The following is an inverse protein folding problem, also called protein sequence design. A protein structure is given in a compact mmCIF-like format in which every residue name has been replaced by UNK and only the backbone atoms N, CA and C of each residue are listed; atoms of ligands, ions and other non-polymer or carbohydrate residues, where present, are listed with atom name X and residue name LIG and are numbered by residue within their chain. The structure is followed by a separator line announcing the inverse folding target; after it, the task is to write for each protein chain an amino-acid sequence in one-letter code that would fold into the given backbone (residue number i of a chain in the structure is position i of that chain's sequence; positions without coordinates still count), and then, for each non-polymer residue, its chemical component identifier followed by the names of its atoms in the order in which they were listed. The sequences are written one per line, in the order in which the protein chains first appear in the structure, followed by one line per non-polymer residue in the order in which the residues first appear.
data_IF_567528176139
#
_entry.id   IF_567528176139
#
_cell.length_a   1.000
_cell.length_b   1.000
_cell.length_c   1.000
_cell.angle_alpha   90.00
_cell.angle_beta   90.00
_cell.angle_gamma   90.00
#
_symmetry.space_group_name_H-M   'P 1'
#
loop_
_entity.id
_entity.type
_entity.pdbx_description
1 polymer ?
#
# COMPACT_ATOMS: atom_id res chain seq x y z
N UNK A 1 29.91 -77.29 -19.37
CA UNK A 1 30.12 -76.36 -19.20
C UNK A 1 29.43 -75.04 -18.40
N UNK A 2 30.19 -74.24 -17.73
CA UNK A 2 29.60 -73.17 -17.06
C UNK A 2 29.24 -72.11 -17.95
N UNK A 3 27.98 -72.00 -17.15
CA UNK A 3 27.19 -70.37 -17.28
C UNK A 3 27.68 -69.61 -17.02
N UNK A 4 28.50 -68.15 -17.40
CA UNK A 4 28.54 -66.95 -16.49
C UNK A 4 27.57 -66.25 -16.53
N UNK A 5 27.02 -65.86 -14.69
CA UNK A 5 26.13 -64.29 -15.03
C UNK A 5 26.71 -63.44 -14.34
N UNK A 6 26.90 -62.48 -15.88
CA UNK A 6 26.93 -61.16 -15.66
C UNK A 6 26.17 -60.55 -14.74
N UNK A 7 26.02 -59.90 -13.92
CA UNK A 7 25.57 -59.23 -12.91
C UNK A 7 26.03 -57.76 -13.76
N UNK A 8 24.50 -57.32 -14.07
CA UNK A 8 24.71 -55.37 -14.17
C UNK A 8 24.23 -55.24 -12.86
N UNK A 9 25.71 -54.15 -12.35
CA UNK A 9 25.17 -53.29 -11.69
C UNK A 9 25.30 -51.50 -12.18
N UNK A 10 23.61 -51.25 -11.41
CA UNK A 10 23.16 -50.24 -12.01
C UNK A 10 23.49 -49.01 -10.79
N UNK A 11 24.11 -48.02 -11.65
CA UNK A 11 24.45 -47.28 -10.84
C UNK A 11 23.66 -46.07 -10.59
N UNK A 12 22.91 -45.70 -9.63
CA UNK A 12 22.08 -45.10 -9.01
C UNK A 12 22.83 -43.54 -9.16
N UNK A 13 23.04 -42.69 -9.99
CA UNK A 13 23.17 -41.33 -9.52
C UNK A 13 22.27 -40.64 -9.16
N UNK A 14 22.50 -39.72 -7.93
CA UNK A 14 21.87 -38.82 -7.21
C UNK A 14 22.31 -37.87 -8.14
N UNK A 15 21.43 -37.07 -8.59
CA UNK A 15 21.33 -35.46 -8.63
C UNK A 15 20.86 -34.42 -7.40
N UNK A 16 22.09 -34.22 -6.94
CA UNK A 16 21.97 -33.12 -6.29
C UNK A 16 21.36 -31.86 -6.65
N UNK A 17 20.51 -31.58 -7.09
CA UNK A 17 19.93 -30.26 -7.60
C UNK A 17 20.27 -28.84 -6.77
N UNK A 18 21.71 -28.89 -7.03
CA UNK A 18 22.13 -27.46 -6.16
C UNK A 18 21.58 -26.14 -6.46
N UNK A 19 20.30 -25.72 -5.44
CA UNK A 19 19.27 -24.84 -5.77
C UNK A 19 20.61 -23.55 -5.68
N UNK A 20 20.42 -22.92 -6.60
CA UNK A 20 21.17 -21.49 -6.82
C UNK A 20 20.55 -20.92 -5.87
N UNK A 21 21.67 -20.11 -5.35
CA UNK A 21 21.36 -18.79 -3.99
C UNK A 21 20.85 -17.87 -4.68
N UNK A 22 19.87 -18.14 -4.46
CA UNK A 22 18.88 -16.51 -4.63
C UNK A 22 19.15 -15.21 -4.00
N UNK A 23 19.90 -14.34 -4.82
CA UNK A 23 20.41 -13.12 -4.19
C UNK A 23 19.05 -12.10 -3.39
N UNK A 24 19.42 -12.29 -2.45
CA UNK A 24 18.04 -11.22 -1.85
C UNK A 24 17.86 -9.75 -2.73
N UNK A 25 16.41 -9.70 -2.88
CA UNK A 25 16.51 -8.30 -2.96
C UNK A 25 16.97 -7.22 -2.71
N UNK A 26 17.44 -5.79 -3.30
CA UNK A 26 17.99 -4.82 -3.06
C UNK A 26 17.30 -4.11 -1.36
N UNK A 27 15.84 -3.87 -1.77
CA UNK A 27 15.11 -3.67 -0.91
C UNK A 27 14.78 -4.28 0.43
N UNK A 28 14.86 -5.36 0.63
CA UNK A 28 15.04 -6.68 1.81
C UNK A 28 16.14 -6.27 2.97
N UNK A 29 15.11 -6.85 3.86
CA UNK A 29 15.63 -6.39 5.40
C UNK A 29 15.90 -4.22 5.63
N UNK A 30 15.63 -3.43 4.39
CA UNK A 30 15.65 -2.20 4.87
C UNK A 30 14.25 -1.91 4.86
N UNK A 31 14.26 -0.15 6.11
CA UNK A 31 13.17 0.49 6.55
C UNK A 31 13.14 1.29 5.37
N UNK A 32 11.79 1.37 5.67
CA UNK A 32 10.66 2.25 4.74
C UNK A 32 9.58 3.12 5.73
N UNK A 33 8.96 3.99 4.83
CA UNK A 33 7.65 4.45 5.51
C UNK A 33 6.52 4.47 4.49
N UNK A 34 5.24 3.66 4.66
CA UNK A 34 3.74 4.10 4.35
C UNK A 34 3.52 5.72 3.60
N UNK A 35 3.77 5.64 2.41
CA UNK A 35 3.48 6.86 1.56
C UNK A 35 1.98 7.42 2.08
N UNK A 36 0.79 6.67 2.58
CA UNK A 36 -0.39 6.97 2.87
C UNK A 36 -0.75 5.82 3.99
N UNK A 37 -2.06 5.76 4.41
CA UNK A 37 -2.96 4.72 4.71
C UNK A 37 -3.22 3.73 4.12
N UNK A 38 -2.98 2.75 4.87
CA UNK A 38 -2.91 1.17 3.96
C UNK A 38 -4.00 0.56 4.50
N UNK A 39 -5.02 -0.29 3.96
CA UNK A 39 -5.90 -0.98 4.65
C UNK A 39 -5.63 -2.50 4.75
N UNK A 40 -6.31 -3.46 5.61
CA UNK A 40 -6.42 -4.46 5.58
C UNK A 40 -7.22 -4.90 6.05
N UNK A 41 -8.15 -6.29 5.76
CA UNK A 41 -9.07 -7.42 6.57
C UNK A 41 -8.35 -8.70 6.49
N UNK A 42 -7.22 -9.16 5.88
CA UNK A 42 -6.51 -10.23 6.04
C UNK A 42 -5.00 -9.50 6.25
N UNK A 43 -3.83 -10.21 6.06
CA UNK A 43 -2.48 -9.59 6.12
C UNK A 43 -2.17 -9.72 5.32
N UNK A 44 -2.87 -9.53 4.28
CA UNK A 44 -2.99 -9.12 1.99
C UNK A 44 -3.47 -7.90 2.22
N UNK A 45 -2.58 -6.91 1.07
CA UNK A 45 -3.12 -6.16 0.61
C UNK A 45 -3.14 -6.32 -0.78
N UNK A 46 -3.87 -5.17 -1.81
CA UNK A 46 -3.45 -5.30 -3.31
C UNK A 46 -3.62 -3.69 -3.72
N UNK A 47 -2.54 -3.52 -4.74
CA UNK A 47 -2.38 -2.40 -5.15
C UNK A 47 -4.48 -1.46 -5.25
N UNK A 48 -5.21 -1.75 -4.99
CA UNK A 48 -6.87 -1.71 -4.70
C UNK A 48 -6.60 -0.48 -3.95
N UNK A 49 -6.04 -1.28 -2.86
CA UNK A 49 -5.98 -0.42 -1.37
C UNK A 49 -7.31 -0.22 -1.15
N UNK A 50 -8.26 -1.12 -1.03
CA UNK A 50 -9.64 -1.30 -0.40
C UNK A 50 -9.84 -0.47 0.92
N UNK A 51 -10.73 0.38 0.99
CA UNK A 51 -10.64 1.55 2.33
C UNK A 51 -11.43 0.56 3.41
N UNK A 52 -10.61 -0.43 4.16
CA UNK A 52 -12.10 -1.45 4.38
C UNK A 52 -10.52 -2.03 5.03
N UNK A 53 -11.15 -2.34 6.76
CA UNK A 53 -10.25 -3.03 8.10
C UNK A 53 -9.18 -2.18 8.84
N UNK A 54 -8.10 -3.23 9.04
CA UNK A 54 -7.62 -2.22 9.94
C UNK A 54 -6.74 -1.46 9.42
N UNK A 55 -6.48 -0.12 9.70
CA UNK A 55 -5.38 1.03 9.19
C UNK A 55 -3.77 0.83 9.67
N UNK A 56 -2.96 0.64 8.45
CA UNK A 56 -1.64 0.91 8.68
C UNK A 56 -1.61 2.68 8.52
N UNK A 57 -1.35 3.46 9.74
CA UNK A 57 -1.28 4.76 9.23
C UNK A 57 -0.31 5.36 8.35
N UNK A 58 -0.35 6.52 7.30
CA UNK A 58 0.77 7.22 6.48
C UNK A 58 1.99 7.66 8.02
N UNK A 59 3.05 7.74 7.10
CA UNK A 59 4.30 7.70 7.69
C UNK A 59 4.46 6.69 9.08
N UNK A 60 3.81 5.62 9.16
CA UNK A 60 4.67 4.39 9.77
C UNK A 60 5.28 3.70 9.16
N UNK A 61 6.61 3.73 10.13
CA UNK A 61 8.34 2.93 9.86
C UNK A 61 7.72 1.49 9.70
N UNK A 62 8.08 0.84 8.43
CA UNK A 62 8.00 -0.40 8.09
C UNK A 62 9.24 -0.77 7.83
N UNK A 63 9.37 -2.45 7.51
CA UNK A 63 10.31 -3.34 7.83
C UNK A 63 9.72 -4.04 6.64
N UNK A 64 10.78 -3.95 5.41
CA UNK A 64 10.78 -4.82 4.34
C UNK A 64 11.09 -6.09 4.51
N UNK A 65 10.73 -7.21 4.16
CA UNK A 65 11.13 -8.87 4.82
C UNK A 65 11.63 -9.43 3.50
N UNK A 66 10.75 -9.42 2.43
CA UNK A 66 10.58 -10.44 1.73
C UNK A 66 9.89 -9.34 0.01
N UNK A 67 10.95 -9.37 -1.12
CA UNK A 67 10.61 -8.84 -2.20
C UNK A 67 10.56 -9.96 -3.29
N UNK A 68 9.18 -10.44 -3.51
CA UNK A 68 9.20 -11.29 -4.93
C UNK A 68 8.73 -10.46 -6.28
N UNK A 69 8.71 -11.70 -7.59
CA UNK A 69 8.10 -11.19 -8.46
C UNK A 69 7.42 -9.85 -8.76
N UNK A 70 6.04 -9.79 -7.80
CA UNK A 70 4.53 -9.23 -8.20
C UNK A 70 4.13 -8.72 -6.96
N UNK A 71 4.77 -9.41 -5.48
CA UNK A 71 4.40 -8.65 -4.51
C UNK A 71 5.94 -8.48 -3.32
N UNK A 72 5.35 -8.06 -2.12
CA UNK A 72 6.58 -7.71 -1.09
C UNK A 72 5.50 -7.55 0.17
N UNK A 73 6.58 -8.89 1.23
CA UNK A 73 6.68 -9.04 2.22
C UNK A 73 6.98 -7.84 3.18
N UNK A 74 5.82 -7.00 4.20
CA UNK A 74 6.74 -5.94 5.05
C UNK A 74 5.67 -6.09 6.70
N UNK A 75 6.78 -5.65 7.52
CA UNK A 75 6.57 -5.58 8.56
C UNK A 75 6.16 -4.30 9.61
N UNK A 76 4.64 -3.73 10.13
CA UNK A 76 4.70 -3.02 10.75
C UNK A 76 4.74 -2.74 11.82
N UNK A 77 4.89 -1.93 12.94
CA UNK A 77 4.65 -2.02 14.24
C UNK A 77 3.32 -2.00 15.06
N UNK A 78 2.99 -3.10 15.75
CA UNK A 78 2.01 -3.41 16.17
C UNK A 78 0.99 -4.30 14.88
N UNK A 79 1.54 -4.38 13.87
CA UNK A 79 0.43 -5.58 12.93
C UNK A 79 1.12 -6.97 12.69
N UNK A 80 0.96 -7.55 12.29
CA UNK A 80 1.45 -8.93 11.56
C UNK A 80 2.07 -8.87 10.60
N UNK A 81 3.26 -9.67 9.91
CA UNK A 81 3.12 -9.57 8.66
C UNK A 81 3.04 -9.89 7.23
N UNK A 82 2.56 -8.17 6.80
CA UNK A 82 1.77 -8.29 5.37
C UNK A 82 2.26 -8.65 4.00
N UNK A 83 1.86 -8.99 3.67
CA UNK A 83 1.74 -9.16 1.54
C UNK A 83 0.95 -8.04 0.71
N UNK A 84 1.67 -7.38 0.38
CA UNK A 84 1.15 -6.65 -0.99
C UNK A 84 1.43 -7.23 -2.08
N UNK A 85 0.29 -7.22 -2.77
CA UNK A 85 0.88 -8.00 -4.28
C UNK A 85 -0.03 -6.74 -4.92
N UNK A 86 1.02 -7.04 -6.44
CA UNK A 86 0.20 -6.11 -7.50
C UNK A 86 -0.53 -6.35 -8.44
N UNK A 87 -1.94 -6.82 -8.59
CA UNK A 87 -2.80 -7.43 -9.69
C UNK A 87 -2.16 -7.49 -11.24
N UNK A 88 -2.39 -8.26 -11.64
CA UNK A 88 -2.38 -8.26 -13.06
C UNK A 88 -3.25 -7.71 -13.92
N UNK A 89 -2.92 -6.97 -14.51
CA UNK A 89 -3.30 -6.30 -15.91
C UNK A 89 -3.51 -4.64 -15.31
N UNK A 90 -3.10 -4.58 -13.98
CA UNK A 90 -3.05 -3.34 -13.55
C UNK A 90 -1.72 -2.19 -13.49
N UNK A 91 -1.06 -2.99 -14.45
CA UNK A 91 1.23 -2.48 -14.21
C UNK A 91 0.83 -1.11 -15.37
N UNK A 92 0.99 -0.12 -15.23
CA UNK A 92 1.48 0.46 -15.37
C UNK A 92 3.08 1.09 -15.05
N UNK A 93 3.28 0.51 -13.91
CA UNK A 93 4.85 0.72 -13.56
C UNK A 93 5.16 -1.13 -12.88
N UNK A 94 6.79 -0.77 -12.65
CA UNK A 94 7.52 -2.37 -11.89
C UNK A 94 7.08 -1.86 -10.76
N UNK A 95 7.38 -3.38 -10.20
CA UNK A 95 7.22 -3.41 -8.82
C UNK A 95 8.20 -2.80 -8.04
N UNK A 96 9.23 -2.25 -8.19
CA UNK A 96 10.40 -1.43 -7.56
C UNK A 96 9.81 -0.09 -8.02
N UNK A 97 9.42 0.20 -8.68
CA UNK A 97 8.89 2.08 -9.28
C UNK A 97 7.11 2.11 -8.15
N UNK A 98 6.61 1.17 -8.06
CA UNK A 98 5.37 0.86 -6.91
C UNK A 98 5.69 1.27 -5.39
N UNK A 99 6.69 0.67 -5.58
CA UNK A 99 7.37 0.33 -4.13
C UNK A 99 8.05 1.66 -3.67
N UNK A 100 8.80 2.30 -4.41
CA UNK A 100 9.34 3.50 -3.97
C UNK A 100 8.19 4.83 -3.84
N UNK A 101 6.76 4.31 -4.31
CA UNK A 101 6.08 5.30 -4.44
C UNK A 101 5.04 5.19 -3.19
N UNK A 102 5.00 3.63 -2.33
CA UNK A 102 4.13 3.31 -1.68
C UNK A 102 4.94 2.91 -0.13
N UNK A 103 6.57 3.15 -0.23
CA UNK A 103 7.15 2.52 0.75
C UNK A 103 8.34 3.53 0.52
N UNK A 104 8.14 5.25 0.70
CA UNK A 104 9.70 5.87 0.42
C UNK A 104 10.60 5.69 1.16
N UNK A 105 11.62 5.65 1.41
CA UNK A 105 12.78 5.88 1.92
C UNK A 105 12.86 6.83 2.76
N UNK A 106 12.39 8.27 2.78
CA UNK A 106 12.21 8.97 3.89
C UNK A 106 10.86 9.07 4.60
N UNK A 107 10.88 9.31 5.66
CA UNK A 107 9.49 10.22 6.86
C UNK A 107 8.61 10.90 5.83
N UNK A 108 7.56 10.40 5.36
CA UNK A 108 6.70 11.34 4.22
C UNK A 108 6.02 12.82 5.40
N UNK A 109 5.86 12.54 6.61
CA UNK A 109 5.84 13.69 7.38
C UNK A 109 6.61 15.28 6.83
N UNK A 110 7.86 15.36 6.69
CA UNK A 110 8.50 16.02 6.33
C UNK A 110 7.34 16.71 4.90
N UNK A 111 6.61 16.22 4.38
CA UNK A 111 6.09 16.97 2.95
C UNK A 111 4.51 17.80 3.51
N UNK A 112 4.21 17.39 4.81
CA UNK A 112 2.71 18.15 5.85
C UNK A 112 3.33 19.47 5.58
N UNK A 113 2.56 20.47 5.41
CA UNK A 113 2.07 21.83 5.79
C UNK A 113 2.92 21.90 7.11
N UNK A 114 4.13 22.62 7.64
CA UNK A 114 4.24 23.14 9.04
C UNK A 114 3.04 23.60 9.59
N UNK A 115 2.57 23.22 11.20
CA UNK A 115 1.72 23.71 11.74
C UNK A 115 1.90 25.17 12.01
N UNK A 116 1.50 26.24 11.32
CA UNK A 116 1.13 27.41 12.17
C UNK A 116 1.17 28.08 13.32
N UNK A 117 1.86 28.49 14.05
CA UNK A 117 2.05 28.65 15.54
C UNK A 117 0.63 28.68 16.45
N UNK A 118 -0.62 30.03 15.90
CA UNK A 118 -2.12 29.85 15.81
C UNK A 118 -2.59 30.82 14.85
N UNK A 119 -4.03 30.99 15.25
CA UNK A 119 -4.76 30.95 14.34
C UNK A 119 -5.56 30.39 13.41
N UNK A 120 -6.58 30.57 12.43
CA UNK A 120 -7.37 30.07 11.34
C UNK A 120 -6.56 29.50 10.59
N UNK A 121 -5.36 29.78 10.38
CA UNK A 121 -4.58 28.72 9.37
C UNK A 121 -3.91 27.87 10.43
N UNK A 122 -3.74 28.04 11.22
CA UNK A 122 -3.02 26.37 12.05
C UNK A 122 -4.75 25.38 12.48
N UNK A 123 -5.67 26.14 12.58
CA UNK A 123 -6.99 25.23 13.04
C UNK A 123 -7.08 24.27 11.30
N UNK A 124 -6.82 25.39 10.15
CA UNK A 124 -7.18 24.78 9.38
C UNK A 124 -5.69 23.42 8.79
N UNK A 125 -4.91 23.67 9.36
CA UNK A 125 -3.65 22.74 9.07
C UNK A 125 -4.22 21.34 10.08
N UNK A 126 -4.82 21.57 11.34
CA UNK A 126 -4.27 20.68 11.91
C UNK A 126 -5.58 20.01 11.15
N UNK A 127 -6.60 20.33 11.03
CA UNK A 127 -7.90 19.42 10.20
C UNK A 127 -7.39 19.08 9.56
N UNK A 128 -6.97 19.80 8.10
CA UNK A 128 -6.54 18.83 7.19
C UNK A 128 -5.07 17.72 7.90
N UNK A 129 -4.35 17.84 8.87
CA UNK A 129 -3.72 16.47 9.25
C UNK A 129 -4.36 15.52 9.86
N UNK A 130 -5.34 15.88 10.93
CA UNK A 130 -6.30 14.75 10.73
C UNK A 130 -6.96 14.17 10.36
N UNK A 131 -7.56 14.77 8.94
CA UNK A 131 -8.27 14.13 8.01
C UNK A 131 -7.37 13.33 7.08
N UNK A 132 -6.06 13.51 7.03
CA UNK A 132 -4.95 12.44 6.41
C UNK A 132 -4.97 11.42 7.38
N UNK A 133 -4.95 11.28 8.70
CA UNK A 133 -4.78 10.67 9.80
C UNK A 133 -5.77 9.69 9.80
N UNK A 134 -7.16 10.14 9.61
CA UNK A 134 -8.30 9.16 9.56
C UNK A 134 -8.63 8.66 8.42
N UNK A 135 -7.82 8.39 7.38
CA UNK A 135 -8.10 8.56 5.95
C UNK A 135 -9.38 9.24 5.00
N UNK A 136 -9.64 10.53 5.87
CA UNK A 136 -10.60 11.19 5.32
C UNK A 136 -10.14 12.11 4.00
N UNK A 137 -11.13 12.53 3.09
CA UNK A 137 -10.99 14.03 2.09
C UNK A 137 -12.27 14.73 2.09
N UNK A 138 -11.99 16.06 1.55
CA UNK A 138 -12.64 16.85 2.07
C UNK A 138 -12.11 18.18 1.13
N UNK A 139 -13.29 18.65 0.23
CA UNK A 139 -13.33 19.83 -0.96
C UNK A 139 -11.79 20.53 -0.30
N UNK A 140 -11.30 21.30 -1.35
CA UNK A 140 -9.81 22.09 -0.80
C UNK A 140 -9.06 21.78 -0.54
N UNK A 141 -8.68 20.26 -0.02
CA UNK A 141 -7.49 19.29 -0.21
C UNK A 141 -6.95 19.37 -1.36
N UNK A 142 -5.39 19.41 -1.19
CA UNK A 142 -4.74 19.18 -2.59
C UNK A 142 -4.76 17.35 -2.80
N UNK A 143 -4.27 16.91 -4.16
CA UNK A 143 -3.61 15.38 -4.53
C UNK A 143 -2.82 15.27 -4.03
N UNK A 144 -1.80 15.79 -2.83
CA UNK A 144 -0.70 14.76 -2.49
C UNK A 144 -1.55 14.84 -1.36
N UNK A 145 -2.23 15.51 -0.63
CA UNK A 145 -2.65 15.62 0.75
C UNK A 145 -3.86 14.26 0.52
N UNK A 146 -4.58 13.83 -1.16
CA UNK A 146 -5.62 13.34 -1.30
C UNK A 146 -4.76 11.88 -0.94
N UNK A 147 -3.41 11.84 -2.23
CA UNK A 147 -2.68 10.37 -1.91
C UNK A 147 -2.23 9.87 -0.46
N UNK A 148 -1.73 10.76 0.23
CA UNK A 148 -1.44 10.45 2.00
C UNK A 148 -2.49 10.00 2.38
N UNK A 149 -3.83 10.87 2.50
CA UNK A 149 -4.55 10.21 3.28
C UNK A 149 -5.51 9.22 2.76
N UNK A 150 -5.60 8.21 1.61
CA UNK A 150 -6.62 7.66 0.10
C UNK A 150 -5.29 5.99 -0.21
N UNK A 151 -4.07 6.67 -0.31
CA UNK A 151 -3.12 6.07 -1.51
C UNK A 151 -3.36 6.46 -2.33
N UNK A 152 -2.49 5.76 -3.65
CA UNK A 152 -2.54 5.83 -4.75
C UNK A 152 -3.94 5.32 -5.51
N UNK A 153 -4.45 6.10 -6.20
CA UNK A 153 -5.81 5.30 -7.19
C UNK A 153 -5.17 4.16 -8.09
N UNK A 154 -6.35 3.20 -8.00
CA UNK A 154 -5.72 2.09 -8.85
C UNK A 154 -6.20 2.13 -10.46
N UNK A 155 -4.13 1.75 -10.88
CA UNK A 155 -4.13 2.46 -12.27
C UNK A 155 -5.49 2.03 -13.81
N UNK A 156 -6.19 1.10 -13.30
CA UNK A 156 -7.20 0.70 -13.68
C UNK A 156 -8.23 1.04 -14.72
N UNK A 157 -7.97 1.64 -12.82
CA UNK A 157 -9.69 3.21 -12.73
C UNK A 157 -9.47 4.27 -12.89
N UNK A 158 -7.86 4.87 -12.91
CA UNK A 158 -7.40 5.95 -12.60
C UNK A 158 -5.66 6.22 -13.77
N UNK A 159 -5.60 6.25 -14.93
CA UNK A 159 -4.31 5.81 -15.51
C UNK A 159 -3.58 6.79 -15.00
N UNK A 160 -3.81 8.10 -15.18
CA UNK A 160 -2.87 9.14 -14.78
C UNK A 160 -3.32 10.01 -13.58
N UNK A 161 -2.43 10.36 -12.76
CA UNK A 161 -2.73 10.67 -11.44
C UNK A 161 -3.03 12.55 -12.02
N UNK A 162 -3.08 13.15 -13.30
CA UNK A 162 -3.11 14.10 -14.48
C UNK A 162 -4.75 14.21 -14.01
N UNK A 163 -5.72 13.96 -14.39
CA UNK A 163 -6.58 13.18 -14.43
C UNK A 163 -7.39 14.01 -13.59
N UNK A 164 -8.45 14.94 -13.78
CA UNK A 164 -9.60 15.61 -13.22
C UNK A 164 -10.14 14.92 -12.19
N UNK A 165 -10.20 13.40 -12.69
CA UNK A 165 -11.08 13.21 -11.46
C UNK A 165 -10.70 11.60 -10.81
N UNK A 166 -10.33 11.22 -10.10
CA UNK A 166 -10.03 9.81 -9.53
C UNK A 166 -10.91 9.32 -8.93
N UNK A 167 -10.14 7.42 -9.40
CA UNK A 167 -11.85 6.70 -8.43
C UNK A 167 -10.93 5.57 -7.93
N UNK A 168 -11.21 5.37 -6.18
CA UNK A 168 -11.00 4.80 -5.39
C UNK A 168 -12.03 3.20 -5.28
N UNK A 169 -11.84 2.47 -4.65
CA UNK A 169 -12.27 1.43 -4.27
C UNK A 169 -12.79 1.40 -2.36
N UNK A 170 -14.36 1.95 -2.47
CA UNK A 170 -14.56 1.56 -0.60
C UNK A 170 -14.10 -0.02 -0.55
N UNK A 171 -15.31 -1.17 -1.40
CA UNK A 171 -14.58 -1.93 -0.87
C UNK A 171 -14.30 -2.73 -2.42
N UNK A 172 -14.73 -4.43 -2.49
CA UNK A 172 -14.71 -4.97 -3.55
C UNK A 172 -16.17 -4.75 -4.19
N UNK A 173 -16.33 -4.14 -4.93
CA UNK A 173 -17.72 -4.05 -6.01
C UNK A 173 -18.34 -2.44 -5.50
N UNK A 174 -17.34 -1.29 -4.46
CA UNK A 174 -17.83 -0.29 -4.33
C UNK A 174 -17.32 0.81 -4.51
N UNK A 175 -17.51 1.79 -5.24
CA UNK A 175 -15.96 2.95 -5.74
C UNK A 175 -17.17 4.40 -5.09
N UNK A 176 -15.95 5.41 -5.18
CA UNK A 176 -16.11 6.43 -5.12
C UNK A 176 -15.32 7.47 -6.05
N UNK A 177 -15.74 8.41 -6.55
CA UNK A 177 -15.02 9.57 -7.06
C UNK A 177 -14.28 10.88 -6.71
N UNK A 178 -12.97 11.28 -6.73
CA UNK A 178 -13.06 12.77 -5.96
C UNK A 178 -12.38 13.31 -7.30
N UNK A 179 -13.08 14.79 -7.71
CA UNK A 179 -12.74 15.27 -8.55
C UNK A 179 -11.82 16.78 -8.37
N UNK A 180 -11.38 16.71 -9.43
CA UNK A 180 -10.13 17.91 -8.78
C UNK A 180 -10.55 18.89 -10.39
N UNK A 181 -10.25 20.57 -9.10
CA UNK A 181 -9.81 21.87 -10.15
C UNK A 181 -8.25 22.17 -9.98
N UNK A 182 -7.88 22.35 -10.95
CA UNK A 182 -6.22 22.26 -10.80
C UNK A 182 -6.05 21.28 -9.82
N UNK A 183 -5.18 21.24 -8.97
CA UNK A 183 -4.96 20.66 -7.44
C UNK A 183 -5.53 20.59 -6.24
N UNK A 184 -6.63 20.55 -6.02
CA UNK A 184 -7.49 21.24 -5.45
C UNK A 184 -8.58 19.79 -5.22
N UNK A 185 -9.18 19.46 -4.84
CA UNK A 185 -10.25 18.29 -4.53
C UNK A 185 -11.69 19.49 -4.79
N UNK A 186 -12.53 19.31 -6.18
CA UNK A 186 -13.50 20.42 -6.35
C UNK A 186 -14.89 19.46 -5.67
N UNK A 187 -14.93 17.85 -5.96
CA UNK A 187 -16.18 17.09 -5.53
C UNK A 187 -15.35 15.91 -4.96
N UNK A 188 -16.48 15.09 -3.96
CA UNK A 188 -16.26 13.91 -3.29
C UNK A 188 -17.48 13.32 -4.02
N UNK A 189 -17.67 11.97 -4.56
CA UNK A 189 -18.93 11.60 -5.20
C UNK A 189 -19.37 11.10 -3.95
N UNK A 190 -18.71 9.97 -3.14
CA UNK A 190 -19.39 9.21 -2.02
C UNK A 190 -18.02 8.57 -1.01
N UNK A 191 -17.46 9.27 0.04
CA UNK A 191 -16.72 8.82 0.52
C UNK A 191 -16.96 7.62 1.81
N UNK A 192 -16.91 6.36 1.61
CA UNK A 192 -17.34 5.54 2.97
C UNK A 192 -16.56 5.65 4.21
N UNK A 193 -17.40 5.78 5.55
CA UNK A 193 -17.14 6.41 6.57
C UNK A 193 -15.96 5.76 7.19
N UNK A 194 -15.14 6.58 8.13
CA UNK A 194 -13.69 6.00 8.39
C UNK A 194 -13.65 5.14 9.25
N UNK A 195 -12.38 3.55 9.06
CA UNK A 195 -12.94 2.42 10.10
C UNK A 195 -12.67 3.18 11.41
N UNK A 196 -13.46 2.96 12.32
CA UNK A 196 -13.49 3.04 13.96
C UNK A 196 -14.91 4.46 14.13
N UNK A 197 -14.98 5.39 13.13
CA UNK A 197 -16.18 5.83 13.34
C UNK A 197 -17.87 5.07 13.86
N UNK A 198 -17.46 3.96 14.53
CA UNK A 198 -18.66 3.34 14.80
C UNK A 198 -18.79 4.28 15.93
N UNK A 199 -20.12 4.60 15.84
CA UNK A 199 -21.25 5.70 17.14
C UNK A 199 -20.64 5.09 18.61
N UNK A 200 -20.08 5.56 19.37
CA UNK A 200 -19.92 5.23 20.42
C UNK A 200 -21.40 5.48 21.04
N UNK A 201 -22.41 4.81 21.06
CA UNK A 201 -23.59 4.67 21.75
C UNK A 201 -23.78 5.54 22.97
N UNK A 202 -24.14 6.18 23.09
CA UNK A 202 -24.99 6.89 23.65
C UNK A 202 -25.46 5.98 25.24
N UNK A 203 -25.23 5.47 25.96
CA UNK A 203 -26.09 4.62 26.96
C UNK A 203 -26.07 5.66 27.82
N UNK A 204 -28.25 5.80 28.00
CA UNK A 204 -28.46 6.74 28.93
C UNK A 204 -29.00 5.70 30.11
#
# INVERSE_FOLDING_TARGET
MPRAHLAAAAALALAVACKEPTVPHPLANQFRYTCCNLHYEKPEITDANYLRGTLIPFGTRIQILEVRKDSVTFKAAGHPPITLTLRDGARSLTLDQYLDRVFPPDDPYARLPKLPPDGKQAAEVDKTRRMIEEGTVSVGMTRDQVLMALGYPPADRTPSLDASTWRYWASRGDTFEISFEGDQVSRVSRQPAAPGSGRRGRRG
#
